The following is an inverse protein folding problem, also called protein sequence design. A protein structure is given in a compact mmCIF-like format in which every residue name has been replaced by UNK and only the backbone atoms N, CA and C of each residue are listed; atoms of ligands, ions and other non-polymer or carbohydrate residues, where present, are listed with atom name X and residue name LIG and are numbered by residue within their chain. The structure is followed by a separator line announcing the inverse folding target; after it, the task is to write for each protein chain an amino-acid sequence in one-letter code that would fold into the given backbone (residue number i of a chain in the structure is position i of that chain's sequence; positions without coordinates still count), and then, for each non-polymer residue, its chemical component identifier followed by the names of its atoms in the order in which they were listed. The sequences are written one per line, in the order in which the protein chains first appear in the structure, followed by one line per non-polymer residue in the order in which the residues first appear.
data_IF_560396394708
#
_entry.id   IF_560396394708
#
_cell.length_a   1.000
_cell.length_b   1.000
_cell.length_c   1.000
_cell.angle_alpha   90.00
_cell.angle_beta   90.00
_cell.angle_gamma   90.00
#
_symmetry.space_group_name_H-M   'P 1'
#
loop_
_entity.id
_entity.type
_entity.pdbx_description
1 polymer ?
#
# COMPACT_ATOMS: atom_id res chain seq x y z
N UNK A 1 -14.86 -38.99 -15.05
CA UNK A 1 -14.42 -39.13 -14.33
C UNK A 1 -13.74 -37.51 -14.66
N UNK A 2 -14.50 -36.21 -14.84
CA UNK A 2 -13.63 -35.07 -14.70
C UNK A 2 -12.43 -34.77 -14.41
N UNK A 3 -11.22 -34.59 -14.76
CA UNK A 3 -9.85 -33.86 -14.23
C UNK A 3 -10.67 -32.88 -13.60
N UNK A 4 -10.14 -33.01 -12.13
CA UNK A 4 -10.58 -31.82 -11.46
C UNK A 4 -9.14 -31.41 -11.38
N UNK A 5 -9.04 -29.93 -11.86
CA UNK A 5 -8.03 -28.85 -12.07
C UNK A 5 -7.35 -29.00 -10.66
N UNK A 6 -6.00 -29.44 -10.69
CA UNK A 6 -5.28 -30.17 -9.53
C UNK A 6 -4.41 -29.00 -8.39
N UNK A 7 -5.32 -27.97 -8.31
CA UNK A 7 -4.93 -26.45 -7.55
C UNK A 7 -4.54 -26.70 -6.16
N UNK A 8 -3.55 -26.07 -5.56
CA UNK A 8 -3.57 -26.53 -3.76
C UNK A 8 -4.38 -25.69 -3.12
N UNK A 9 -4.73 -25.71 -2.05
CA UNK A 9 -5.37 -25.08 -1.01
C UNK A 9 -4.52 -23.70 -1.00
N UNK A 10 -3.31 -23.86 -0.87
CA UNK A 10 -2.63 -22.31 -0.89
C UNK A 10 -3.43 -21.28 -2.07
N UNK A 11 -2.86 -21.62 -3.40
CA UNK A 11 -3.73 -21.19 -4.52
C UNK A 11 -5.16 -21.22 -4.87
N UNK A 12 -6.10 -21.50 -3.79
CA UNK A 12 -7.19 -21.88 -3.00
C UNK A 12 -7.28 -20.07 -2.02
N UNK A 13 -6.85 -20.16 -1.32
CA UNK A 13 -6.55 -19.20 -0.82
C UNK A 13 -6.28 -17.87 -0.89
N UNK A 14 -5.13 -17.67 -1.63
CA UNK A 14 -4.95 -16.40 -2.40
C UNK A 14 -5.80 -16.01 -3.61
N UNK A 15 -6.55 -17.54 -4.03
CA UNK A 15 -7.52 -16.87 -4.76
C UNK A 15 -8.85 -16.07 -4.21
N UNK A 16 -8.86 -16.62 -3.56
CA UNK A 16 -10.13 -16.05 -2.20
C UNK A 16 -9.69 -14.78 -1.41
N UNK A 17 -8.82 -14.24 -1.37
CA UNK A 17 -8.79 -13.00 -0.72
C UNK A 17 -8.62 -11.97 -1.95
N UNK A 18 -7.96 -12.00 -2.85
CA UNK A 18 -8.19 -11.60 -4.22
C UNK A 18 -9.51 -11.29 -4.98
N UNK A 19 -10.64 -12.40 -4.41
CA UNK A 19 -11.89 -12.31 -4.46
C UNK A 19 -12.72 -11.24 -3.89
N UNK A 20 -12.49 -11.24 -2.42
CA UNK A 20 -12.40 -10.92 -1.49
C UNK A 20 -12.53 -9.12 -1.66
N UNK A 21 -10.99 -8.78 -2.35
CA UNK A 21 -10.63 -7.49 -2.21
C UNK A 21 -11.71 -6.95 -3.73
N UNK A 22 -12.14 -7.76 -4.65
CA UNK A 22 -12.09 -7.15 -6.12
C UNK A 22 -13.46 -7.19 -5.68
N UNK A 23 -14.65 -7.71 -4.47
CA UNK A 23 -16.20 -7.61 -4.24
C UNK A 23 -15.90 -6.05 -3.18
N UNK A 24 -14.66 -6.10 -2.39
CA UNK A 24 -15.10 -4.67 -1.92
C UNK A 24 -14.98 -3.17 -2.61
N UNK A 25 -14.17 -3.66 -3.41
CA UNK A 25 -14.20 -2.63 -4.51
C UNK A 25 -15.41 -2.26 -5.22
N UNK A 26 -16.08 -2.89 -5.49
CA UNK A 26 -17.32 -3.05 -6.53
C UNK A 26 -18.45 -2.83 -5.39
N UNK A 27 -18.24 -2.71 -4.13
CA UNK A 27 -18.90 -2.32 -2.96
C UNK A 27 -19.07 -0.90 -2.84
N UNK A 28 -17.38 -0.35 -2.56
CA UNK A 28 -16.94 0.78 -2.39
C UNK A 28 -17.55 1.93 -3.65
N UNK A 29 -17.59 1.24 -4.67
CA UNK A 29 -18.53 1.47 -6.10
C UNK A 29 -19.32 2.54 -5.86
N UNK A 30 -20.26 2.48 -4.75
CA UNK A 30 -21.41 2.87 -4.52
C UNK A 30 -21.36 4.35 -3.90
N UNK A 31 -20.31 4.56 -3.45
CA UNK A 31 -19.76 5.75 -2.75
C UNK A 31 -19.96 7.11 -3.55
N UNK A 32 -20.97 7.84 -3.42
CA UNK A 32 -20.70 9.50 -3.90
C UNK A 32 -19.63 10.14 -3.73
N UNK A 33 -19.06 10.12 -3.23
CA UNK A 33 -18.34 10.95 -2.59
C UNK A 33 -16.61 9.91 -2.79
N UNK A 34 -16.16 11.15 -3.72
CA UNK A 34 -14.89 10.77 -4.48
C UNK A 34 -13.72 10.10 -3.03
N UNK A 35 -13.91 11.29 -2.42
CA UNK A 35 -12.51 11.23 -1.06
C UNK A 35 -12.83 10.00 -0.52
N UNK A 36 -13.89 9.72 -0.24
CA UNK A 36 -14.49 8.79 0.90
C UNK A 36 -14.52 7.78 0.34
N UNK A 37 -14.76 7.63 -0.85
CA UNK A 37 -14.43 6.30 -2.06
C UNK A 37 -13.13 6.09 -1.88
N UNK A 38 -12.29 6.51 -2.24
CA UNK A 38 -10.99 6.66 -2.12
C UNK A 38 -10.11 5.92 -0.86
N UNK A 39 -10.20 6.51 0.21
CA UNK A 39 -10.00 5.97 1.70
C UNK A 39 -10.90 4.76 1.74
N UNK A 40 -11.69 4.31 1.45
CA UNK A 40 -12.67 2.82 2.03
C UNK A 40 -11.51 1.99 0.82
N UNK A 41 -11.16 2.67 0.17
CA UNK A 41 -10.41 1.36 -0.93
C UNK A 41 -8.96 1.25 -0.32
N UNK A 42 -8.60 2.03 0.39
CA UNK A 42 -6.96 2.27 0.91
C UNK A 42 -7.28 1.50 2.07
N UNK A 43 -8.34 2.13 2.63
CA UNK A 43 -8.69 0.44 3.89
C UNK A 43 -8.60 -0.58 3.86
N UNK A 44 -9.53 -1.16 2.66
CA UNK A 44 -9.48 -2.43 2.28
C UNK A 44 -7.94 -3.21 2.16
N UNK A 45 -7.54 -2.71 1.44
CA UNK A 45 -5.64 -2.89 1.00
C UNK A 45 -5.17 -3.02 2.34
N UNK A 46 -5.03 -2.18 3.12
CA UNK A 46 -4.10 -1.78 4.22
C UNK A 46 -4.42 -3.04 5.28
N UNK A 47 -5.93 -3.23 5.78
CA UNK A 47 -6.57 -4.29 6.32
C UNK A 47 -6.13 -5.94 6.06
N UNK A 48 -6.23 -6.02 4.80
CA UNK A 48 -6.30 -7.31 4.20
C UNK A 48 -4.57 -7.56 4.64
N UNK A 49 -3.52 -6.70 4.30
CA UNK A 49 -2.06 -6.89 4.23
C UNK A 49 -1.98 -7.11 5.74
N UNK A 50 -2.79 -6.09 6.92
CA UNK A 50 -2.59 -6.37 8.28
C UNK A 50 -2.87 -7.70 8.99
N UNK A 51 -3.87 -8.30 8.54
CA UNK A 51 -4.47 -9.49 8.69
C UNK A 51 -3.31 -10.38 8.00
N UNK A 52 -2.71 -10.28 7.22
CA UNK A 52 -2.21 -11.97 6.43
C UNK A 52 -0.36 -11.59 6.78
N UNK A 53 0.07 -10.49 6.90
CA UNK A 53 1.29 -10.17 7.63
C UNK A 53 1.96 -10.73 8.82
N UNK A 54 3.21 -10.65 9.37
CA UNK A 54 3.69 -11.25 11.00
C UNK A 54 3.45 -9.88 11.64
N UNK A 55 3.51 -10.35 12.45
CA UNK A 55 3.26 -9.75 13.97
C UNK A 55 4.04 -8.13 14.21
N UNK A 56 5.48 -9.05 13.61
CA UNK A 56 6.48 -8.02 13.87
C UNK A 56 6.40 -7.00 13.07
N UNK A 57 5.57 -6.65 11.76
CA UNK A 57 5.25 -5.37 10.95
C UNK A 57 4.33 -4.98 11.21
N UNK A 58 4.08 -3.86 11.07
CA UNK A 58 2.51 -2.93 11.07
C UNK A 58 2.46 -2.34 10.06
N UNK A 59 1.09 -2.34 9.43
CA UNK A 59 0.59 -1.84 8.02
C UNK A 59 0.63 -0.17 8.62
N UNK A 60 0.53 0.55 8.88
CA UNK A 60 0.30 1.88 9.20
C UNK A 60 -0.06 2.88 8.01
N UNK A 61 -1.39 3.78 8.11
CA UNK A 61 -1.90 4.22 6.82
C UNK A 61 -1.41 5.56 6.67
N UNK A 62 -2.06 6.51 5.87
CA UNK A 62 -1.55 8.16 5.78
C UNK A 62 -0.13 8.21 6.37
N UNK A 63 0.74 7.78 5.61
CA UNK A 63 2.40 7.76 6.26
C UNK A 63 3.11 8.53 5.85
N UNK A 64 3.52 9.80 6.46
CA UNK A 64 4.49 10.51 6.30
C UNK A 64 6.42 9.77 6.67
N UNK A 65 6.88 9.86 5.81
CA UNK A 65 8.22 9.29 6.34
C UNK A 65 9.50 10.12 6.38
N UNK A 66 10.09 10.20 7.43
CA UNK A 66 11.17 11.07 7.87
C UNK A 66 12.65 10.16 7.74
N UNK A 67 13.99 11.04 7.63
CA UNK A 67 14.85 10.65 7.53
C UNK A 67 16.12 11.01 8.69
N UNK A 68 17.18 10.57 8.90
CA UNK A 68 18.02 11.42 9.99
C UNK A 68 18.67 12.64 9.81
N UNK A 69 18.17 13.50 8.69
CA UNK A 69 18.59 14.65 7.77
C UNK A 69 17.27 15.94 8.11
N UNK A 70 15.92 15.23 8.90
CA UNK A 70 15.29 15.99 8.53
C UNK A 70 14.36 16.39 7.58
N UNK A 71 14.61 15.45 6.27
CA UNK A 71 13.77 15.45 4.90
C UNK A 71 12.34 14.56 4.85
N UNK A 72 11.49 15.09 4.80
CA UNK A 72 10.09 14.22 4.28
C UNK A 72 10.23 14.38 3.46
N UNK A 73 9.61 12.95 3.22
CA UNK A 73 9.01 12.09 1.98
C UNK A 73 7.26 12.85 1.53
N UNK A 74 6.39 13.26 0.00
CA UNK A 74 5.48 13.00 0.12
C UNK A 74 4.65 11.99 1.06
N UNK A 75 3.30 12.25 1.20
CA UNK A 75 2.09 11.45 2.37
C UNK A 75 2.11 9.86 1.03
N UNK A 76 2.39 9.04 1.67
CA UNK A 76 1.75 7.88 1.65
C UNK A 76 0.77 7.26 2.20
N UNK A 77 -0.20 6.40 1.08
CA UNK A 77 -1.70 5.99 1.74
C UNK A 77 -1.22 4.90 2.66
N UNK A 78 -0.04 3.90 2.74
CA UNK A 78 -0.12 3.35 3.95
C UNK A 78 1.79 2.74 4.10
N UNK A 79 2.30 2.53 4.63
CA UNK A 79 3.62 1.90 4.95
C UNK A 79 3.68 0.43 5.85
N UNK A 80 4.25 -0.76 4.98
CA UNK A 80 4.94 -1.95 6.03
C UNK A 80 6.20 -1.49 6.88
N UNK A 81 6.07 -1.31 8.29
CA UNK A 81 6.86 -0.93 9.57
C UNK A 81 7.47 -2.00 10.17
N UNK A 82 8.74 -1.99 10.45
CA UNK A 82 9.06 -2.86 11.60
C UNK A 82 9.15 -2.04 12.50
N UNK A 83 8.40 -2.69 13.61
CA UNK A 83 8.12 -2.21 15.27
C UNK A 83 9.14 -2.84 16.13
N UNK A 84 10.33 -3.52 15.51
CA UNK A 84 10.69 -4.16 16.31
C UNK A 84 12.02 -3.33 17.23
N UNK A 85 12.38 -2.42 16.55
CA UNK A 85 13.38 -1.54 17.35
C UNK A 85 12.93 0.21 16.99
N UNK A 86 11.84 0.51 16.20
CA UNK A 86 11.37 1.72 15.90
C UNK A 86 10.41 2.25 16.44
N UNK A 87 10.42 3.39 17.23
CA UNK A 87 8.88 3.99 17.61
C UNK A 87 8.36 4.70 16.09
N UNK A 88 6.79 5.06 16.53
CA UNK A 88 6.37 6.10 16.00
C UNK A 88 6.95 7.46 16.44
N UNK A 89 7.08 8.13 15.16
CA UNK A 89 7.79 10.00 15.65
C UNK A 89 6.40 10.63 15.86
N UNK A 90 5.49 10.27 15.35
CA UNK A 90 4.49 10.97 15.28
C UNK A 90 2.68 10.27 14.71
N UNK A 91 1.59 9.98 15.79
CA UNK A 91 0.41 9.37 14.81
C UNK A 91 -0.44 10.25 15.88
N UNK A 92 -1.74 10.15 14.90
CA UNK A 92 -3.02 10.14 15.39
C UNK A 92 -3.95 9.68 14.47
N UNK A 93 -5.12 10.28 14.35
CA UNK A 93 -6.72 9.27 13.81
C UNK A 93 -6.58 9.46 12.59
N UNK A 94 -5.44 10.50 12.05
CA UNK A 94 -4.97 10.81 10.19
C UNK A 94 -4.40 11.01 9.72
N UNK A 95 -2.78 10.66 10.21
CA UNK A 95 -1.33 10.78 9.97
C UNK A 95 -0.81 10.16 10.72
N UNK A 96 0.11 9.13 9.79
CA UNK A 96 1.56 8.40 10.80
C UNK A 96 2.66 8.98 10.43
N UNK A 97 4.00 9.14 11.29
CA UNK A 97 4.91 9.39 10.71
C UNK A 97 6.18 8.73 11.78
N UNK A 98 6.84 8.49 10.19
CA UNK A 98 7.93 6.79 10.69
C UNK A 98 9.32 6.79 10.23
N UNK A 99 10.30 6.59 10.55
CA UNK A 99 11.68 6.41 10.48
C UNK A 99 11.70 5.97 8.94
N UNK A 100 12.62 6.90 8.07
CA UNK A 100 12.66 5.90 6.99
C UNK A 100 13.51 4.35 6.85
N UNK A 101 14.22 4.45 8.04
CA UNK A 101 15.20 3.30 8.31
C UNK A 101 13.73 2.19 9.06
N UNK A 102 12.86 2.79 9.64
CA UNK A 102 11.88 1.61 9.76
C UNK A 102 11.14 0.79 8.56
N UNK A 103 10.67 1.85 8.36
CA UNK A 103 10.26 1.22 6.19
C UNK A 103 10.20 0.69 5.33
N UNK A 104 9.92 -0.54 5.32
CA UNK A 104 10.52 -2.07 4.58
C UNK A 104 9.08 -1.87 3.01
N UNK A 105 8.51 -1.30 3.09
CA UNK A 105 7.84 -0.82 1.98
C UNK A 105 6.56 0.70 2.10
N UNK A 106 6.93 1.81 1.28
CA UNK A 106 5.33 2.40 0.86
C UNK A 106 4.76 2.03 0.24
N UNK A 107 3.68 2.30 0.16
CA UNK A 107 2.11 1.59 -0.33
C UNK A 107 1.56 2.76 -1.36
N UNK A 108 1.35 2.77 -1.94
CA UNK A 108 0.39 3.50 -2.79
C UNK A 108 -1.04 2.70 -2.91
N UNK A 109 -2.00 3.29 -3.16
CA UNK A 109 -3.46 2.26 -3.89
C UNK A 109 -4.49 3.30 -4.33
N UNK A 110 -4.26 2.50 -5.80
CA UNK A 110 -4.85 3.51 -6.82
C UNK A 110 -6.58 2.54 -7.25
N UNK A 111 -7.42 3.32 -7.18
CA UNK A 111 -8.35 3.10 -8.12
C UNK A 111 -8.47 2.31 -9.15
N UNK A 112 -7.53 3.24 -10.06
CA UNK A 112 -7.63 2.30 -11.73
C UNK A 112 -5.70 2.78 -11.94
N UNK A 113 -4.84 2.35 -12.47
CA UNK A 113 -3.74 2.49 -12.88
C UNK A 113 -3.93 2.77 -14.14
N UNK A 114 -3.70 4.02 -14.45
CA UNK A 114 -2.98 4.77 -15.34
C UNK A 114 -1.52 5.55 -16.05
N UNK A 115 -1.29 6.31 -16.63
CA UNK A 115 0.01 7.05 -16.84
C UNK A 115 0.16 7.86 -15.91
N UNK A 116 -0.90 8.89 -15.64
CA UNK A 116 -0.36 9.42 -14.78
C UNK A 116 -0.53 9.36 -13.00
N UNK A 117 -0.49 8.40 -12.85
CA UNK A 117 -0.69 7.56 -11.58
C UNK A 117 0.50 6.46 -11.42
N UNK A 118 0.85 6.23 -12.40
CA UNK A 118 2.59 5.93 -12.57
C UNK A 118 3.51 6.82 -12.32
N UNK A 119 2.92 7.91 -12.98
CA UNK A 119 4.35 8.94 -13.00
C UNK A 119 3.99 9.31 -11.66
N UNK A 120 2.87 9.42 -11.06
CA UNK A 120 2.74 9.72 -9.30
C UNK A 120 3.42 9.01 -8.51
N UNK A 121 3.77 8.20 -8.44
CA UNK A 121 3.65 6.48 -7.68
C UNK A 121 5.31 6.82 -8.30
N UNK A 122 6.33 6.99 -9.78
CA UNK A 122 7.61 6.80 -9.95
C UNK A 122 8.08 8.37 -9.09
N UNK A 123 7.74 9.64 -9.22
CA UNK A 123 7.53 10.66 -8.63
C UNK A 123 7.68 10.46 -7.05
N UNK A 124 7.00 9.86 -6.41
CA UNK A 124 7.31 9.51 -4.71
C UNK A 124 8.04 8.69 -4.39
N UNK A 125 8.52 7.71 -5.35
CA UNK A 125 9.41 6.71 -5.18
C UNK A 125 10.38 7.17 -5.39
N UNK A 126 10.61 8.41 -5.88
CA UNK A 126 12.30 9.19 -6.60
C UNK A 126 12.39 9.92 -5.77
N UNK A 127 11.53 10.44 -4.89
CA UNK A 127 12.03 11.41 -3.84
C UNK A 127 12.02 10.63 -2.40
N UNK A 128 11.48 9.64 -2.18
CA UNK A 128 11.65 8.67 -1.03
C UNK A 128 13.44 8.24 -1.39
N UNK A 129 14.05 7.83 -2.69
CA UNK A 129 15.06 7.33 -2.82
C UNK A 129 16.68 8.36 -2.43
N UNK A 130 16.12 9.59 -2.90
CA UNK A 130 16.86 10.80 -2.33
C UNK A 130 17.49 10.82 -0.92
N UNK A 131 16.60 10.53 -0.36
CA UNK A 131 16.00 10.46 1.47
C UNK A 131 16.97 9.40 2.09
N UNK A 132 18.00 10.33 2.88
CA UNK A 132 19.24 9.77 3.55
C UNK A 132 18.80 8.62 4.21
N UNK A 133 19.15 7.59 4.13
CA UNK A 133 19.06 6.10 4.62
C UNK A 133 20.39 5.45 5.22
N UNK A 134 19.88 4.93 6.47
CA UNK A 134 20.96 4.22 6.99
C UNK A 134 21.49 2.59 6.49
N UNK A 135 20.12 2.05 6.40
CA UNK A 135 20.54 0.91 5.88
C UNK A 135 20.35 0.01 4.69
N UNK A 136 19.17 0.84 4.11
CA UNK A 136 18.12 0.50 2.82
C UNK A 136 17.23 1.44 2.90
N UNK A 137 16.99 1.99 1.15
CA UNK A 137 15.83 2.68 0.36
C UNK A 137 14.59 1.42 0.61
N UNK A 138 13.79 1.59 1.04
CA UNK A 138 12.16 1.17 1.51
C UNK A 138 11.94 1.19 0.02
N UNK A 139 11.37 -0.10 -0.42
CA UNK A 139 10.57 -0.33 -1.45
C UNK A 139 9.22 0.42 -1.66
N UNK A 140 8.63 0.71 -2.81
CA UNK A 140 7.50 1.70 -2.94
C UNK A 140 6.67 0.81 -3.96
N UNK A 141 5.65 0.29 -3.28
CA UNK A 141 4.64 -0.59 -4.18
C UNK A 141 3.53 0.14 -4.23
N UNK A 142 3.00 -0.30 -5.35
CA UNK A 142 1.78 0.28 -6.06
C UNK A 142 0.72 -0.98 -6.05
N UNK A 143 -0.35 -0.83 -5.16
CA UNK A 143 -1.84 -2.29 -5.61
C UNK A 143 -2.76 -0.66 -6.18
N UNK A 144 -3.54 -1.95 -7.35
CA UNK A 144 -4.07 -1.37 -7.85
C UNK A 144 -5.54 -1.61 -8.23
N UNK A 145 -7.18 -1.89 -8.06
CA UNK A 145 -7.41 -2.86 -8.40
C UNK A 145 -8.23 -3.37 -9.45
N UNK A 146 -7.98 -1.31 -10.82
CA UNK A 146 -8.03 -2.04 -11.90
C UNK A 146 -6.79 -1.15 -12.93
N UNK A 147 -6.90 -2.20 -14.00
CA UNK A 147 -5.47 -1.48 -15.32
C UNK A 147 -6.41 -0.95 -16.06
N UNK A 148 -6.38 0.12 -16.47
CA UNK A 148 -6.87 0.54 -18.06
C UNK A 148 -5.94 0.38 -19.38
N UNK A 149 -5.97 -0.66 -19.92
CA UNK A 149 -5.28 -1.06 -20.78
C UNK A 149 -5.55 -0.23 -22.05
N UNK A 150 -4.52 -0.62 -23.19
CA UNK A 150 -3.63 -0.56 -23.50
C UNK A 150 -2.74 0.21 -24.38
N UNK A 151 -2.17 0.96 -24.02
CA UNK A 151 -1.27 1.85 -24.56
C UNK A 151 -0.52 3.05 -23.64
N UNK A 152 0.35 3.19 -22.87
CA UNK A 152 0.55 4.27 -21.62
C UNK A 152 0.60 5.63 -22.41
N UNK A 153 -0.06 6.23 -23.44
CA UNK A 153 -0.17 7.35 -24.29
C UNK A 153 -0.02 8.51 -23.00
#
# INVERSE_FOLDING_TARGET
MTQTDARTNVQGWMRDHSNLLAVSFRSSGRIKHNVTKGESREHQILDTLSNLLPARTSVESNVVIVDAADAQSPKFDGALVDRTFWPRIFADNSTSVVMLDSVLAAIEVKSSLNKSELKDIFSKSSALRRMLALHRVPLVTAFAYECANANLS
#
